data_IF_044698131932
#
_entry.id   IF_044698131932
#
_cell.length_a   1.000
_cell.length_b   1.000
_cell.length_c   1.000
_cell.angle_alpha   90.00
_cell.angle_beta   90.00
_cell.angle_gamma   90.00
#
_symmetry.space_group_name_H-M   'P 1'
#
loop_
_entity.id
_entity.type
_entity.pdbx_description
1 polymer ?
#
# COMPACT_ATOMS: atom_id res chain seq x y z
N UNK A 1 -21.25 0.88 -3.67
CA UNK A 1 -20.52 1.98 -4.53
C UNK A 1 -21.62 3.18 -4.44
N UNK A 2 -20.67 4.09 -4.78
CA UNK A 2 -20.58 5.41 -4.25
C UNK A 2 -22.18 6.04 -5.22
N UNK A 3 -22.62 7.10 -4.53
CA UNK A 3 -23.97 7.41 -5.12
C UNK A 3 -23.42 8.30 -6.72
N UNK A 4 -24.90 8.49 -7.32
CA UNK A 4 -24.69 9.37 -8.33
C UNK A 4 -25.08 10.83 -8.41
N UNK A 5 -24.58 11.33 -9.16
CA UNK A 5 -24.49 12.44 -9.70
C UNK A 5 -25.76 13.18 -8.97
N UNK A 6 -26.92 12.79 -9.27
CA UNK A 6 -28.23 13.01 -8.80
C UNK A 6 -28.43 13.04 -7.25
N UNK A 7 -28.19 12.66 -6.55
CA UNK A 7 -27.42 11.95 -5.23
C UNK A 7 -26.55 13.38 -4.19
N UNK A 8 -27.21 14.18 -3.32
CA UNK A 8 -25.87 14.77 -2.60
C UNK A 8 -25.34 13.43 -2.22
N UNK A 9 -23.50 13.97 -1.78
CA UNK A 9 -22.60 13.68 -1.27
C UNK A 9 -23.01 13.00 0.02
N UNK A 10 -22.65 11.67 0.11
CA UNK A 10 -22.28 10.66 1.09
C UNK A 10 -22.21 11.64 2.39
N UNK A 11 -23.47 10.74 3.64
CA UNK A 11 -23.05 11.37 5.23
C UNK A 11 -21.40 11.30 5.38
N UNK A 12 -20.77 12.04 6.09
CA UNK A 12 -19.52 12.03 6.81
C UNK A 12 -19.15 11.21 6.98
N UNK A 13 -19.98 10.53 8.15
CA UNK A 13 -19.93 9.68 8.88
C UNK A 13 -19.64 8.18 8.32
N UNK A 14 -20.95 7.94 7.08
CA UNK A 14 -20.33 7.11 6.64
C UNK A 14 -19.09 6.94 5.63
N UNK A 15 -18.78 8.63 4.95
CA UNK A 15 -17.52 8.69 4.38
C UNK A 15 -16.64 8.55 5.06
N UNK A 16 -16.85 8.79 6.55
CA UNK A 16 -14.64 8.91 7.00
C UNK A 16 -14.91 6.97 7.58
N UNK A 17 -15.98 6.47 7.53
CA UNK A 17 -16.10 4.91 7.85
C UNK A 17 -15.35 3.94 6.28
N UNK A 18 -15.62 4.47 4.99
CA UNK A 18 -15.09 3.82 4.31
C UNK A 18 -13.64 4.25 4.21
N UNK A 19 -12.76 5.44 4.32
CA UNK A 19 -11.78 5.67 3.95
C UNK A 19 -11.12 5.29 5.22
N UNK A 20 -11.71 4.73 6.69
CA UNK A 20 -11.37 3.83 7.53
C UNK A 20 -10.76 2.20 6.94
N UNK A 21 -12.27 1.82 6.52
CA UNK A 21 -12.06 0.73 6.33
C UNK A 21 -11.26 0.40 4.84
N UNK A 22 -10.91 1.44 3.99
CA UNK A 22 -9.79 1.31 2.85
C UNK A 22 -8.54 1.09 3.85
N UNK A 23 -8.58 2.33 4.76
CA UNK A 23 -7.16 2.58 4.87
C UNK A 23 -6.62 1.29 6.17
N UNK A 24 -7.64 1.07 6.51
CA UNK A 24 -7.54 -0.90 7.63
C UNK A 24 -7.02 -1.75 6.35
N UNK A 25 -7.41 -1.83 5.83
CA UNK A 25 -7.31 -3.22 4.24
C UNK A 25 -6.23 -3.03 4.18
N UNK A 26 -5.90 -1.64 3.79
CA UNK A 26 -4.45 -1.20 3.20
C UNK A 26 -3.07 -1.21 3.87
N UNK A 27 -3.44 -0.97 5.06
CA UNK A 27 -2.20 -1.41 6.31
C UNK A 27 -2.37 -2.93 6.45
N UNK A 28 -2.86 -3.71 6.49
CA UNK A 28 -3.23 -5.38 6.85
C UNK A 28 -2.47 -5.72 5.14
N UNK A 29 -2.55 -4.94 4.01
CA UNK A 29 -1.94 -5.42 3.17
C UNK A 29 -0.31 -5.32 3.20
N UNK A 30 0.09 -3.75 4.02
CA UNK A 30 1.26 -3.59 3.90
C UNK A 30 1.84 -4.10 4.85
N UNK A 31 1.19 -4.31 6.15
CA UNK A 31 1.87 -5.36 7.05
C UNK A 31 2.19 -6.83 6.43
N UNK A 32 1.08 -7.56 5.84
CA UNK A 32 1.42 -8.89 5.75
C UNK A 32 2.72 -9.16 4.57
N UNK A 33 2.90 -7.96 3.82
CA UNK A 33 3.98 -7.94 2.94
C UNK A 33 5.06 -7.43 3.49
N UNK A 34 5.38 -6.35 4.48
CA UNK A 34 6.37 -6.06 5.07
C UNK A 34 7.06 -7.58 5.87
N UNK A 35 5.93 -8.59 6.97
CA UNK A 35 6.72 -9.81 7.42
C UNK A 35 6.94 -10.73 5.98
N UNK A 36 6.15 -10.57 5.07
CA UNK A 36 7.04 -11.49 4.11
C UNK A 36 8.30 -11.22 3.83
N UNK A 37 8.48 -10.03 3.22
CA UNK A 37 9.79 -9.44 3.25
C UNK A 37 11.28 -9.58 4.52
N UNK A 38 10.46 -9.61 5.43
CA UNK A 38 11.67 -10.00 6.81
C UNK A 38 11.49 -11.22 6.60
N UNK A 39 10.57 -12.10 6.50
CA UNK A 39 11.11 -13.73 6.28
C UNK A 39 12.00 -13.87 5.59
N UNK A 40 12.24 -13.50 4.19
CA UNK A 40 12.80 -14.09 3.31
C UNK A 40 13.91 -13.58 3.28
N UNK A 41 14.39 -12.16 3.99
CA UNK A 41 15.82 -11.73 4.41
C UNK A 41 16.40 -12.40 5.31
N UNK A 42 15.23 -12.83 6.40
CA UNK A 42 16.19 -13.53 7.56
C UNK A 42 16.84 -14.91 7.00
N UNK A 43 15.35 -15.45 5.87
CA UNK A 43 15.74 -17.06 5.40
C UNK A 43 17.82 -16.72 4.41
N UNK A 44 17.12 -16.00 3.93
CA UNK A 44 18.46 -15.76 2.84
C UNK A 44 19.32 -15.20 3.36
N UNK A 45 18.93 -14.23 3.69
CA UNK A 45 20.29 -13.60 3.98
C UNK A 45 21.02 -13.15 5.54
N UNK A 46 20.16 -14.60 6.13
CA UNK A 46 20.91 -14.60 7.51
C UNK A 46 20.53 -13.25 8.17
N UNK A 47 19.75 -11.99 8.18
CA UNK A 47 19.58 -10.86 8.62
C UNK A 47 18.87 -10.97 9.80
N UNK A 48 19.77 -10.28 11.32
CA UNK A 48 18.43 -9.84 12.84
C UNK A 48 17.43 -9.32 11.69
N UNK A 49 16.45 -9.75 12.44
CA UNK A 49 14.74 -8.93 11.99
C UNK A 49 14.87 -7.54 11.97
N UNK A 50 15.92 -7.32 13.15
CA UNK A 50 15.47 -5.02 12.60
C UNK A 50 16.20 -4.68 11.42
N UNK A 51 17.14 -5.58 10.91
CA UNK A 51 17.67 -5.29 9.50
C UNK A 51 17.05 -5.70 8.50
N UNK A 52 16.12 -7.63 8.90
CA UNK A 52 15.09 -7.98 8.23
C UNK A 52 14.01 -6.33 7.61
N UNK A 53 13.58 -5.94 8.67
CA UNK A 53 12.36 -5.15 8.25
C UNK A 53 13.16 -3.90 7.90
N UNK A 54 13.64 -3.23 8.25
CA UNK A 54 14.94 -1.99 7.47
C UNK A 54 14.82 -2.34 5.76
N UNK A 55 15.16 -3.18 5.73
CA UNK A 55 15.60 -3.62 3.55
C UNK A 55 14.21 -3.99 3.48
N UNK A 56 13.43 -4.77 3.94
CA UNK A 56 12.20 -4.63 3.60
C UNK A 56 11.04 -3.34 3.69
N UNK A 57 11.15 -2.96 4.51
CA UNK A 57 10.72 -1.15 4.41
C UNK A 57 10.84 -0.56 3.51
N UNK A 58 12.34 -0.75 2.96
CA UNK A 58 12.84 0.41 2.08
C UNK A 58 12.69 0.42 0.62
N UNK A 59 12.46 -1.42 0.56
CA UNK A 59 12.03 -1.69 -0.77
C UNK A 59 10.74 -1.32 -1.14
N UNK A 60 9.86 -1.70 -0.14
CA UNK A 60 8.43 -1.05 -0.02
C UNK A 60 8.03 0.24 -0.57
N UNK A 61 8.92 0.97 0.22
CA UNK A 61 9.33 2.45 -0.02
C UNK A 61 9.87 3.10 -1.35
N UNK A 62 10.26 2.05 -2.56
CA UNK A 62 11.28 2.34 -3.70
C UNK A 62 12.56 3.09 -3.10
N UNK A 63 13.32 2.71 -1.86
CA UNK A 63 14.33 3.16 -1.88
C UNK A 63 15.46 2.27 -2.03
N UNK A 64 14.99 0.86 -2.54
CA UNK A 64 16.11 0.11 -2.58
C UNK A 64 16.71 -0.26 -1.01
N UNK A 65 17.56 -1.50 -0.91
CA UNK A 65 17.77 -2.61 0.09
C UNK A 65 18.86 -1.33 0.86
N UNK A 66 18.98 -1.52 2.25
CA UNK A 66 20.08 -0.66 2.85
C UNK A 66 21.22 -1.84 2.79
N UNK A 67 21.14 -3.47 2.96
CA UNK A 67 22.17 -4.03 2.76
C UNK A 67 21.47 -4.94 1.51
N UNK A 68 23.17 -4.86 0.09
CA UNK A 68 22.97 -6.02 -0.47
C UNK A 68 23.06 -7.02 -0.43
N UNK A 69 21.87 -7.41 -0.68
CA UNK A 69 21.91 -9.01 -0.91
C UNK A 69 23.20 -9.95 -1.22
N UNK A 70 23.57 -10.84 -0.57
CA UNK A 70 25.23 -11.53 -0.97
C UNK A 70 25.18 -12.70 -1.71
N UNK A 71 23.66 -13.51 -1.30
CA UNK A 71 23.15 -14.70 -1.75
C UNK A 71 22.49 -15.17 -2.77
N UNK A 72 22.80 -15.95 -3.70
CA UNK A 72 22.12 -15.96 -5.46
C UNK A 72 20.69 -15.73 -4.74
N UNK A 73 20.33 -16.58 -3.82
CA UNK A 73 19.11 -16.94 -3.21
C UNK A 73 18.37 -15.54 -3.23
N UNK A 74 19.16 -14.77 -2.21
CA UNK A 74 19.05 -13.48 -1.51
C UNK A 74 18.28 -12.36 -2.40
N UNK A 75 19.52 -12.74 -3.69
CA UNK A 75 19.62 -11.46 -4.74
C UNK A 75 18.09 -11.79 -5.65
N UNK A 76 17.78 -12.80 -5.78
CA UNK A 76 16.24 -13.32 -6.93
C UNK A 76 15.28 -13.37 -5.74
N UNK A 77 15.35 -13.03 -4.57
CA UNK A 77 14.22 -13.09 -3.72
C UNK A 77 13.84 -11.72 -3.68
N UNK A 78 14.99 -10.74 -3.08
CA UNK A 78 15.19 -9.19 -3.22
C UNK A 78 14.46 -8.48 -4.39
N UNK A 79 15.08 -8.72 -5.26
CA UNK A 79 14.41 -8.37 -6.79
C UNK A 79 12.58 -8.67 -7.00
N UNK A 80 12.27 -10.04 -6.78
CA UNK A 80 10.96 -10.18 -7.17
C UNK A 80 10.13 -9.81 -6.01
N UNK A 81 10.93 -9.58 -4.86
CA UNK A 81 10.30 -8.75 -4.41
C UNK A 81 10.01 -7.13 -3.81
N UNK A 82 11.37 -6.83 -4.41
CA UNK A 82 10.77 -4.92 -4.93
C UNK A 82 9.57 -5.10 -6.09
N UNK A 83 9.57 -6.19 -7.05
CA UNK A 83 8.64 -5.99 -7.85
C UNK A 83 7.20 -5.60 -7.12
N UNK A 84 7.00 -6.97 -6.32
CA UNK A 84 5.44 -7.20 -5.73
C UNK A 84 5.49 -6.28 -5.05
N UNK A 85 6.50 -5.73 -3.90
CA UNK A 85 6.04 -4.73 -2.91
C UNK A 85 5.82 -3.19 -3.53
N UNK A 86 6.58 -2.95 -4.83
CA UNK A 86 5.81 -1.88 -5.67
C UNK A 86 4.86 -1.92 -5.85
N UNK A 87 4.12 -2.71 -6.81
CA UNK A 87 2.72 -2.99 -6.72
C UNK A 87 1.63 -3.04 -5.87
N UNK A 88 2.45 -3.61 -4.43
CA UNK A 88 1.58 -3.53 -3.64
C UNK A 88 1.08 -2.42 -2.86
N UNK A 89 2.39 -1.38 -3.04
CA UNK A 89 2.34 -0.28 -2.21
C UNK A 89 1.93 0.79 -2.87
N UNK A 90 1.78 0.81 -4.20
CA UNK A 90 1.04 1.61 -5.18
C UNK A 90 -1.03 0.87 -5.15
N UNK A 91 -1.27 -0.25 -5.10
CA UNK A 91 -2.29 -0.84 -5.10
C UNK A 91 -3.00 -0.41 -3.50
N UNK A 92 -1.65 -0.21 -2.53
CA UNK A 92 -1.98 -0.04 -1.18
C UNK A 92 -2.44 1.90 -0.96
N UNK A 93 -1.69 2.31 -1.52
CA UNK A 93 -2.22 4.06 -1.93
C UNK A 93 -3.51 4.58 -2.73
N UNK A 94 -3.73 3.58 -3.83
CA UNK A 94 -4.82 3.47 -4.46
C UNK A 94 -6.14 3.25 -3.57
N UNK A 95 -6.22 2.62 -2.75
CA UNK A 95 -7.40 1.76 -1.93
C UNK A 95 -7.22 3.15 -0.69
N UNK A 96 -6.41 3.97 0.17
CA UNK A 96 -6.17 4.46 0.96
C UNK A 96 -7.09 5.70 -0.34
N UNK A 97 -6.23 6.36 -1.29
CA UNK A 97 -6.64 7.52 -1.98
C UNK A 97 -8.27 7.28 -2.78
N UNK A 98 -8.70 6.68 -3.02
CA UNK A 98 -10.06 6.18 -4.42
C UNK A 98 -11.09 7.07 -3.58
N UNK A 99 -11.38 6.47 -2.14
CA UNK A 99 -12.32 7.29 -1.90
C UNK A 99 -12.43 8.41 -1.82
N UNK A 100 -11.48 9.37 -1.15
CA UNK A 100 -11.63 10.41 -1.44
C UNK A 100 -11.18 11.29 -2.53
N UNK A 101 -10.75 10.20 -3.83
CA UNK A 101 -10.66 11.01 -4.97
C UNK A 101 -11.71 11.08 -5.77
N UNK A 102 -12.32 9.72 -5.18
CA UNK A 102 -13.92 9.76 -6.35
C UNK A 102 -14.94 10.66 -5.46
N UNK A 103 -15.33 10.80 -4.16
CA UNK A 103 -15.91 11.89 -3.36
C UNK A 103 -15.47 13.30 -4.22
N UNK A 104 -14.17 13.89 -4.17
CA UNK A 104 -13.86 15.12 -4.47
C UNK A 104 -14.42 15.50 -6.14
N UNK A 105 -14.27 14.24 -6.88
CA UNK A 105 -14.36 14.47 -8.47
C UNK A 105 -16.22 14.36 -8.73
N UNK A 106 -16.67 13.41 -7.50
CA UNK A 106 -18.12 14.05 -7.78
C UNK A 106 -19.18 15.30 -7.47
N UNK A 107 -17.99 15.91 -6.53
CA UNK A 107 -18.16 17.18 -6.17
C UNK A 107 -17.78 18.17 -7.24
N UNK A 108 -16.90 17.77 -7.99
CA UNK A 108 -16.79 18.63 -9.05
C UNK A 108 -17.96 18.86 -9.91
N UNK A 109 -18.39 17.22 -10.53
CA UNK A 109 -19.21 17.00 -11.82
C UNK A 109 -20.50 17.85 -10.85
N UNK A 110 -21.03 16.80 -9.70
CA UNK A 110 -22.22 18.42 -9.16
C UNK A 110 -21.97 19.41 -9.38
N UNK A 111 -21.36 20.44 -9.17
CA UNK A 111 -21.06 21.97 -9.39
C UNK A 111 -20.97 22.13 -10.97
N UNK A 112 -20.68 21.55 -11.47
CA UNK A 112 -20.88 21.91 -13.02
C UNK A 112 -22.38 21.79 -13.63
N UNK A 113 -22.93 20.66 -13.02
CA UNK A 113 -23.85 20.43 -13.71
C UNK A 113 -24.86 21.23 -13.18
N UNK A 114 -24.74 22.43 -12.09
CA UNK A 114 -25.71 23.20 -11.70
C UNK A 114 -25.20 24.37 -12.69
#
# INVERSE_FOLDING_TARGET
MYEGRVHPPIPRERFARRVLLHFAAALAVLIFSLALGMVGYEYFENLPWRDAFLNAAMLMGGMGPVDAPKTNGGKVFAGLYALYAGLVFLAAAGLVFAPILHRLLHRFHWEQDR
#
